data_IF_223060473901
#
_entry.id   IF_223060473901
#
_cell.length_a   1.000
_cell.length_b   1.000
_cell.length_c   1.000
_cell.angle_alpha   90.00
_cell.angle_beta   90.00
_cell.angle_gamma   90.00
#
_symmetry.space_group_name_H-M   'P 1'
#
loop_
_entity.id
_entity.type
_entity.pdbx_description
1 polymer ?
#
# COMPACT_ATOMS: atom_id res chain seq x y z
N UNK A 1 -0.80 -10.82 -29.56
CA UNK A 1 -0.12 -10.79 -28.05
C UNK A 1 -0.72 -9.79 -27.15
N UNK A 2 -1.10 -8.53 -27.83
CA UNK A 2 -1.58 -7.37 -27.02
C UNK A 2 -3.19 -7.73 -26.70
N UNK A 3 -3.87 -7.88 -27.79
CA UNK A 3 -5.57 -8.47 -27.44
C UNK A 3 -5.68 -8.95 -26.36
N UNK A 4 -4.35 -10.02 -26.44
CA UNK A 4 -4.53 -11.05 -25.11
C UNK A 4 -4.47 -10.71 -24.08
N UNK A 5 -3.70 -9.76 -23.61
CA UNK A 5 -3.01 -8.99 -22.57
C UNK A 5 -4.33 -8.12 -21.93
N UNK A 6 -5.01 -7.06 -22.95
CA UNK A 6 -6.36 -6.16 -22.70
C UNK A 6 -7.30 -6.76 -22.33
N UNK A 7 -7.70 -7.91 -22.98
CA UNK A 7 -9.00 -9.30 -22.35
C UNK A 7 -8.33 -9.96 -20.78
N UNK A 8 -7.14 -10.31 -20.96
CA UNK A 8 -6.82 -10.16 -19.26
C UNK A 8 -6.83 -9.55 -18.71
N UNK A 9 -6.83 -8.14 -18.59
CA UNK A 9 -6.70 -7.27 -17.74
C UNK A 9 -8.46 -6.43 -17.91
N UNK A 10 -9.16 -6.55 -18.74
CA UNK A 10 -10.71 -6.54 -18.24
C UNK A 10 -11.34 -7.80 -17.62
N UNK A 11 -10.78 -8.97 -17.55
CA UNK A 11 -11.20 -10.15 -16.98
C UNK A 11 -10.70 -10.16 -15.54
N UNK A 12 -9.52 -9.81 -15.81
CA UNK A 12 -9.20 -9.37 -13.88
C UNK A 12 -9.50 -8.16 -13.39
N UNK A 13 -10.00 -7.45 -14.17
CA UNK A 13 -10.91 -5.72 -13.63
C UNK A 13 -12.26 -5.70 -14.10
N UNK A 14 -12.96 -6.23 -13.44
CA UNK A 14 -14.46 -5.96 -14.63
C UNK A 14 -15.00 -5.02 -13.96
N UNK A 15 -14.60 -4.38 -12.74
CA UNK A 15 -15.41 -3.21 -12.35
C UNK A 15 -14.86 -2.21 -12.31
N UNK A 16 -13.78 -1.55 -12.94
CA UNK A 16 -13.39 -0.56 -13.29
C UNK A 16 -12.94 -0.34 -15.31
N UNK A 17 -14.14 -1.08 -15.66
CA UNK A 17 -13.81 -0.85 -17.50
C UNK A 17 -13.52 0.75 -17.59
N UNK A 18 -13.64 1.46 -17.38
CA UNK A 18 -13.22 3.29 -17.75
C UNK A 18 -11.74 3.41 -17.64
N UNK A 19 -11.35 2.61 -16.12
CA UNK A 19 -9.62 2.74 -15.99
C UNK A 19 -8.90 2.06 -16.73
N UNK A 20 -9.47 0.69 -16.86
CA UNK A 20 -8.74 -0.23 -18.07
C UNK A 20 -8.98 0.12 -19.12
N UNK A 21 -10.01 0.85 -19.78
CA UNK A 21 -9.69 1.72 -21.18
C UNK A 21 -8.78 2.60 -21.54
N UNK A 22 -8.69 3.79 -20.00
CA UNK A 22 -7.71 4.63 -20.22
C UNK A 22 -6.26 4.17 -20.59
N UNK A 23 -6.01 3.27 -19.56
CA UNK A 23 -4.50 2.47 -19.09
C UNK A 23 -4.30 1.92 -20.40
N UNK A 24 -5.06 0.83 -21.06
CA UNK A 24 -4.86 0.51 -22.46
C UNK A 24 -4.79 2.07 -23.63
N UNK A 25 -5.33 2.84 -23.84
CA UNK A 25 -5.08 3.91 -24.72
C UNK A 25 -3.95 4.54 -24.39
N UNK A 26 -3.71 4.50 -23.01
CA UNK A 26 -2.33 5.45 -23.14
C UNK A 26 -1.26 4.76 -23.56
N UNK A 27 -1.14 3.36 -23.04
CA UNK A 27 0.03 2.34 -23.72
C UNK A 27 -0.24 1.91 -25.20
N UNK A 28 -1.28 2.17 -25.65
CA UNK A 28 -0.98 2.18 -27.10
C UNK A 28 -0.87 3.46 -27.99
N UNK A 29 -0.79 4.56 -27.38
CA UNK A 29 -1.05 5.97 -27.56
C UNK A 29 0.98 6.23 -27.36
N UNK A 30 1.51 5.39 -26.36
CA UNK A 30 2.69 5.23 -26.13
C UNK A 30 3.37 4.43 -26.94
N UNK A 31 2.90 3.26 -27.51
CA UNK A 31 3.81 2.45 -28.07
C UNK A 31 3.41 3.17 -29.63
N UNK A 32 2.55 3.40 -29.83
CA UNK A 32 2.53 4.11 -31.36
C UNK A 32 3.40 5.35 -31.37
N UNK A 33 3.51 6.09 -30.63
CA UNK A 33 4.72 7.48 -30.69
C UNK A 33 5.97 6.56 -30.38
N UNK A 34 6.44 5.76 -30.42
CA UNK A 34 7.59 5.09 -30.30
C UNK A 34 7.86 4.25 -31.37
N UNK A 35 8.29 5.06 -32.30
CA UNK A 35 8.60 4.85 -33.59
C UNK A 35 10.11 3.92 -33.81
N UNK A 36 10.81 3.50 -32.24
CA UNK A 36 12.05 2.53 -32.21
C UNK A 36 11.67 1.68 -31.14
N UNK A 37 12.10 0.92 -31.01
CA UNK A 37 11.87 -0.12 -29.85
C UNK A 37 12.87 -0.20 -28.86
N UNK A 38 14.10 0.76 -29.04
CA UNK A 38 14.45 1.02 -27.88
C UNK A 38 14.41 1.93 -27.02
N UNK A 39 13.95 2.92 -27.86
CA UNK A 39 12.98 3.98 -26.44
C UNK A 39 11.44 3.33 -25.67
N UNK A 40 10.79 2.21 -26.27
CA UNK A 40 10.48 1.60 -25.28
C UNK A 40 11.01 0.64 -24.69
N UNK A 41 12.02 0.08 -24.80
CA UNK A 41 12.71 -1.43 -23.46
C UNK A 41 13.56 0.31 -22.96
N UNK A 42 14.23 1.11 -23.26
CA UNK A 42 14.94 2.07 -22.67
C UNK A 42 13.64 2.64 -21.44
N UNK A 43 12.72 2.38 -21.46
CA UNK A 43 11.41 3.26 -20.93
C UNK A 43 11.29 2.79 -19.90
N UNK A 44 11.39 1.15 -20.20
CA UNK A 44 10.80 -0.06 -19.33
C UNK A 44 11.54 -0.71 -18.29
N UNK A 45 12.97 -0.43 -19.16
CA UNK A 45 14.37 -0.10 -17.96
C UNK A 45 14.30 1.35 -17.10
N UNK A 46 14.05 2.21 -17.11
CA UNK A 46 13.88 3.08 -16.56
C UNK A 46 13.16 3.08 -15.23
N UNK A 47 11.66 2.66 -15.75
CA UNK A 47 10.93 2.76 -15.21
C UNK A 47 10.68 0.90 -14.20
N UNK A 48 11.40 0.20 -14.47
CA UNK A 48 11.97 -0.82 -13.38
C UNK A 48 12.54 -0.78 -12.07
N UNK A 49 14.18 0.17 -12.89
CA UNK A 49 14.90 0.84 -11.73
C UNK A 49 14.27 1.89 -11.28
N UNK A 50 13.36 2.80 -11.37
CA UNK A 50 12.32 3.25 -10.58
C UNK A 50 11.42 2.89 -9.44
N UNK A 51 11.04 1.92 -10.03
CA UNK A 51 10.40 1.05 -9.04
C UNK A 51 10.98 0.40 -7.89
N UNK A 52 12.26 -0.33 -8.12
CA UNK A 52 13.12 -0.81 -7.58
C UNK A 52 14.02 0.23 -6.31
N UNK A 53 14.50 1.29 -6.73
CA UNK A 53 15.19 2.37 -6.15
C UNK A 53 14.14 2.71 -4.99
N UNK A 54 12.55 2.89 -5.21
CA UNK A 54 11.76 3.49 -4.61
C UNK A 54 11.24 2.55 -3.49
N UNK A 55 11.15 1.05 -3.52
CA UNK A 55 11.48 -0.32 -2.23
C UNK A 55 12.77 -0.20 -1.99
N UNK A 56 13.60 0.15 -2.54
CA UNK A 56 15.47 0.27 -2.01
C UNK A 56 14.90 1.15 -0.69
N UNK A 57 14.53 2.37 -1.26
CA UNK A 57 14.33 3.35 0.26
C UNK A 57 13.47 3.06 1.09
N UNK A 58 12.79 2.35 0.78
CA UNK A 58 11.59 1.71 1.59
C UNK A 58 12.09 0.59 2.82
N UNK A 59 12.82 0.10 2.50
CA UNK A 59 13.91 -1.28 2.86
C UNK A 59 14.87 -0.59 3.82
N UNK A 60 15.43 0.60 3.46
CA UNK A 60 16.56 1.31 3.76
C UNK A 60 16.02 2.45 4.75
N UNK A 61 14.66 2.99 4.86
CA UNK A 61 14.25 3.14 6.15
C UNK A 61 13.71 2.23 7.55
N UNK A 62 13.48 1.28 6.86
CA UNK A 62 12.92 0.56 7.90
C UNK A 62 14.19 -0.40 8.47
N UNK A 63 15.17 -0.58 7.81
CA UNK A 63 16.47 -1.17 8.20
C UNK A 63 17.17 -0.16 9.12
N UNK A 64 16.80 0.98 8.67
CA UNK A 64 17.63 2.36 10.04
C UNK A 64 16.56 2.32 11.14
N UNK A 65 15.40 2.23 11.10
CA UNK A 65 14.58 2.20 12.27
C UNK A 65 14.56 0.60 13.18
N UNK A 66 15.46 -0.61 12.42
CA UNK A 66 15.51 -1.14 13.46
C UNK A 66 17.21 -1.71 13.56
N UNK A 67 17.72 -0.62 13.35
CA UNK A 67 19.29 -0.71 13.67
C UNK A 67 19.95 -1.69 12.64
N UNK A 68 19.65 -1.92 11.59
CA UNK A 68 19.86 -3.11 10.73
C UNK A 68 21.26 -2.84 9.84
N UNK A 69 22.28 -2.89 10.09
CA UNK A 69 23.78 -2.68 9.10
C UNK A 69 23.98 -3.09 8.09
N UNK A 70 23.32 -4.55 7.80
CA UNK A 70 23.49 -5.83 6.94
C UNK A 70 22.41 -5.77 5.77
N UNK A 71 23.04 -5.41 4.47
CA UNK A 71 22.05 -5.62 3.60
C UNK A 71 21.70 -6.52 3.02
N UNK A 72 20.82 -7.45 2.46
CA UNK A 72 20.40 -8.47 2.43
C UNK A 72 21.18 -8.62 1.04
N UNK A 73 20.60 -9.95 0.08
CA UNK A 73 20.93 -10.29 -0.89
C UNK A 73 20.50 -9.86 -1.90
N UNK A 74 21.02 -9.36 -3.36
CA UNK A 74 20.12 -8.52 -4.47
C UNK A 74 18.88 -10.01 -4.85
N UNK A 75 19.00 -11.11 -4.57
CA UNK A 75 18.38 -12.06 -5.15
C UNK A 75 16.89 -11.99 -4.19
N UNK A 76 17.46 -11.87 -2.52
CA UNK A 76 15.82 -12.25 -2.05
C UNK A 76 15.58 -10.51 -1.82
N UNK A 77 16.75 -10.14 -1.66
CA UNK A 77 16.01 -8.01 -1.63
C UNK A 77 15.00 -8.45 -3.00
N UNK A 78 14.73 -8.84 -4.42
CA UNK A 78 14.13 -8.37 -5.56
C UNK A 78 13.01 -9.49 -5.45
N UNK A 79 12.89 -10.90 -5.00
CA UNK A 79 11.74 -11.85 -4.55
C UNK A 79 11.28 -11.36 -3.14
N UNK A 80 11.37 -10.88 -2.59
CA UNK A 80 10.61 -9.87 -1.13
C UNK A 80 9.36 -8.57 -2.28
N UNK A 81 10.53 -7.92 -2.97
CA UNK A 81 9.67 -6.89 -3.76
C UNK A 81 8.40 -7.46 -4.54
N UNK A 82 8.92 -8.17 -5.34
CA UNK A 82 7.84 -9.13 -6.09
C UNK A 82 6.84 -9.82 -5.71
N UNK A 83 7.11 -10.48 -4.61
CA UNK A 83 6.05 -10.82 -3.69
C UNK A 83 4.96 -9.64 -2.93
N UNK A 84 5.10 -8.27 -2.55
CA UNK A 84 4.80 -7.50 -2.19
C UNK A 84 3.91 -6.68 -3.17
N UNK A 85 4.39 -6.46 -4.21
CA UNK A 85 3.55 -6.12 -5.76
C UNK A 85 2.87 -7.05 -6.08
N UNK A 86 2.65 -8.40 -5.71
CA UNK A 86 1.73 -8.99 -6.23
C UNK A 86 0.74 -9.44 -4.92
N UNK A 87 1.00 -9.45 -3.71
CA UNK A 87 0.37 -9.70 -2.05
C UNK A 87 -0.57 -8.46 -2.19
N UNK A 88 -0.40 -7.05 -2.92
CA UNK A 88 -1.01 -6.19 -2.53
C UNK A 88 -2.25 -5.99 -2.83
N UNK A 89 -2.13 -6.12 -4.62
CA UNK A 89 -3.27 -5.73 -5.34
C UNK A 89 -4.20 -7.02 -5.16
N UNK A 90 -3.58 -8.18 -5.05
CA UNK A 90 -4.67 -9.68 -4.56
C UNK A 90 -5.43 -9.43 -3.23
N UNK A 91 -4.36 -9.04 -2.25
CA UNK A 91 -5.43 -8.33 -0.74
C UNK A 91 -6.29 -7.56 -1.22
N UNK A 92 -6.35 -6.33 -2.27
CA UNK A 92 -7.19 -5.75 -2.23
C UNK A 92 -8.74 -6.19 -3.21
N UNK A 93 -8.11 -6.81 -4.45
CA UNK A 93 -9.26 -7.74 -4.91
C UNK A 93 -9.74 -8.56 -3.72
N UNK A 94 -9.41 -9.13 -3.23
CA UNK A 94 -9.97 -10.14 -2.20
C UNK A 94 -11.06 -9.22 -1.02
N UNK A 95 -9.91 -8.52 -0.90
CA UNK A 95 -11.17 -7.25 0.03
C UNK A 95 -12.39 -6.81 -0.46
N UNK A 96 -12.26 -6.29 -2.01
CA UNK A 96 -13.23 -5.74 -2.82
C UNK A 96 -14.17 -6.93 -3.22
N UNK A 97 -13.60 -8.44 -3.53
CA UNK A 97 -14.90 -9.28 -3.80
C UNK A 97 -15.46 -9.59 -2.85
N UNK A 98 -15.05 -9.30 -1.79
CA UNK A 98 -16.33 -10.01 -0.76
C UNK A 98 -16.77 -9.13 -0.11
N UNK A 99 -16.99 -8.16 -0.09
CA UNK A 99 -17.95 -7.19 -0.64
C UNK A 99 -18.85 -7.38 -0.88
N UNK A 100 -18.73 -7.70 -2.14
CA UNK A 100 -19.61 -8.31 -3.27
C UNK A 100 -19.88 -9.66 -3.23
N UNK A 101 -19.53 -10.36 -2.72
CA UNK A 101 -19.85 -11.78 -2.55
C UNK A 101 -21.01 -11.80 -0.82
N UNK A 102 -20.24 -11.01 -0.24
CA UNK A 102 -21.55 -10.96 0.85
C UNK A 102 -22.60 -10.13 0.64
N UNK A 103 -22.53 -9.51 -0.34
CA UNK A 103 -24.26 -8.77 -1.09
C UNK A 103 -25.11 -10.27 -1.70
N UNK A 104 -24.03 -10.47 -2.41
CA UNK A 104 -24.98 -11.86 -3.14
C UNK A 104 -25.47 -12.82 -2.39
N UNK A 105 -24.83 -13.20 -1.72
CA UNK A 105 -24.88 -14.26 -0.81
C UNK A 105 -25.46 -14.25 0.34
N UNK A 106 -26.17 -13.18 1.08
CA UNK A 106 -27.38 -12.86 1.86
C UNK A 106 -28.40 -12.47 1.35
N UNK A 107 -28.03 -12.08 0.40
CA UNK A 107 -30.04 -11.87 -0.36
C UNK A 107 -30.38 -10.72 0.22
N UNK A 108 -29.67 -9.48 0.66
CA UNK A 108 -30.27 -8.83 1.56
C UNK A 108 -29.45 -7.28 0.94
N UNK A 109 -30.28 -6.30 0.85
CA UNK A 109 -30.20 -4.93 0.22
C UNK A 109 -29.77 -4.67 1.15
N UNK A 110 -28.88 -3.19 1.07
CA UNK A 110 -27.70 -2.59 2.00
C UNK A 110 -28.47 -2.69 3.04
N UNK A 111 -28.22 -3.49 3.74
CA UNK A 111 -28.95 -3.46 5.64
C UNK A 111 -27.89 -2.78 6.83
N UNK A 112 -28.04 -2.36 7.39
CA UNK A 112 -26.92 -1.74 8.66
C UNK A 112 -26.14 -2.81 8.98
N UNK A 113 -26.17 -4.72 8.64
CA UNK A 113 -25.33 -5.23 9.19
C UNK A 113 -24.48 -5.66 8.14
N UNK A 114 -24.59 -5.56 6.83
CA UNK A 114 -23.73 -5.61 6.16
C UNK A 114 -22.66 -4.47 5.56
N UNK A 115 -23.21 -3.37 5.41
CA UNK A 115 -22.19 -2.09 5.58
C UNK A 115 -21.25 -2.06 6.89
N UNK A 116 -21.80 -2.85 8.21
CA UNK A 116 -20.68 -3.04 9.41
C UNK A 116 -19.85 -4.03 9.23
N UNK A 117 -20.36 -5.16 8.82
CA UNK A 117 -19.33 -6.40 8.39
C UNK A 117 -18.11 -6.36 6.86
N UNK A 118 -18.61 -5.51 6.42
CA UNK A 118 -17.23 -4.70 5.14
C UNK A 118 -16.77 -4.14 5.67
N UNK A 119 -17.10 -3.13 6.88
CA UNK A 119 -16.60 -2.00 7.69
C UNK A 119 -15.14 -3.10 8.56
N UNK A 120 -15.22 -3.65 9.41
CA UNK A 120 -14.70 -4.80 9.85
C UNK A 120 -14.09 -5.36 9.27
N UNK A 121 -14.42 -5.92 7.72
CA UNK A 121 -13.37 -7.16 6.77
C UNK A 121 -12.28 -5.78 6.46
N UNK A 122 -12.80 -4.76 6.11
CA UNK A 122 -11.80 -3.82 5.11
C UNK A 122 -10.60 -3.65 6.64
N UNK A 123 -10.85 -3.50 7.95
CA UNK A 123 -10.18 -3.06 9.30
C UNK A 123 -9.53 -3.89 9.34
N UNK A 124 -9.80 -5.49 9.10
CA UNK A 124 -9.15 -6.51 9.29
C UNK A 124 -7.61 -6.59 8.45
N UNK A 125 -8.37 -6.48 6.87
CA UNK A 125 -7.10 -6.32 5.60
C UNK A 125 -6.26 -5.47 6.33
N UNK A 126 -6.76 -3.87 6.88
CA UNK A 126 -5.92 -3.30 6.78
C UNK A 126 -4.76 -4.18 7.60
N UNK A 127 -5.09 -4.22 9.17
CA UNK A 127 -3.84 -4.90 9.92
C UNK A 127 -3.15 -5.65 9.76
N UNK A 128 -3.95 -6.70 9.12
CA UNK A 128 -3.01 -7.97 8.22
C UNK A 128 -1.91 -7.36 7.40
N UNK A 129 -2.59 -6.55 6.24
CA UNK A 129 -1.39 -5.67 5.75
C UNK A 129 -0.25 -4.90 6.18
N UNK A 130 -0.70 -3.98 7.07
CA UNK A 130 0.10 -3.48 7.88
C UNK A 130 1.07 -4.27 8.92
N UNK A 131 0.76 -5.35 9.23
CA UNK A 131 1.64 -6.66 9.88
C UNK A 131 2.61 -7.16 9.18
N UNK A 132 2.30 -7.59 7.60
CA UNK A 132 2.98 -8.38 7.03
C UNK A 132 3.93 -7.35 6.81
N UNK A 133 3.43 -6.18 6.16
CA UNK A 133 4.42 -4.90 6.10
C UNK A 133 5.65 -5.07 7.01
N UNK A 134 5.19 -5.36 8.29
CA UNK A 134 6.85 -5.22 9.57
C UNK A 134 7.09 -6.35 9.72
N UNK A 135 6.81 -7.59 9.26
CA UNK A 135 7.34 -8.73 8.87
C UNK A 135 8.51 -8.72 7.94
N UNK A 136 7.99 -8.29 6.57
CA UNK A 136 8.47 -8.69 5.82
C UNK A 136 9.84 -7.86 5.68
N UNK A 137 9.28 -6.17 5.39
CA UNK A 137 10.42 -5.09 5.29
C UNK A 137 11.77 -5.23 5.44
N UNK A 138 12.05 -5.20 7.05
CA UNK A 138 12.76 -5.01 8.30
C UNK A 138 13.96 -6.10 7.63
N UNK A 139 14.88 -6.04 7.50
CA UNK A 139 16.24 -7.10 7.33
C UNK A 139 16.33 -7.83 8.45
N UNK A 140 15.81 -7.97 9.44
CA UNK A 140 15.88 -8.80 10.75
C UNK A 140 14.69 -9.81 11.04
N UNK A 141 14.89 -10.40 12.21
CA UNK A 141 14.17 -10.91 12.68
C UNK A 141 12.99 -10.40 13.80
N UNK A 142 11.38 -10.05 13.30
CA UNK A 142 10.70 -9.34 13.82
C UNK A 142 9.81 -10.40 14.94
N UNK A 143 9.45 -10.49 15.69
CA UNK A 143 8.39 -11.09 16.48
C UNK A 143 7.02 -11.30 16.03
N UNK A 144 6.34 -12.06 15.70
CA UNK A 144 5.10 -12.01 15.33
C UNK A 144 4.09 -10.96 15.87
N UNK A 145 3.97 -11.19 17.38
CA UNK A 145 3.59 -10.61 18.21
C UNK A 145 4.02 -8.84 18.24
N UNK A 146 4.64 -8.36 18.32
CA UNK A 146 5.28 -7.30 18.00
C UNK A 146 4.46 -6.43 16.63
N UNK A 147 4.76 -6.91 15.49
CA UNK A 147 4.29 -6.64 14.10
C UNK A 147 2.89 -6.80 14.39
N UNK A 148 2.00 -7.84 14.83
CA UNK A 148 0.85 -7.67 15.01
C UNK A 148 -0.12 -6.67 15.81
N UNK A 149 0.45 -6.42 16.85
CA UNK A 149 0.75 -4.95 17.85
C UNK A 149 0.59 -3.57 17.16
N UNK A 150 1.85 -3.70 16.36
CA UNK A 150 1.67 -2.30 15.42
C UNK A 150 1.28 -2.21 14.41
N UNK A 151 0.41 -3.12 13.76
CA UNK A 151 0.05 -3.63 12.68
C UNK A 151 -1.47 -2.82 13.21
N UNK A 152 -1.96 -3.38 13.77
CA UNK A 152 -3.38 -2.98 14.45
C UNK A 152 -3.46 -1.55 14.92
N UNK A 153 -2.47 -0.81 15.61
CA UNK A 153 -2.58 0.45 15.82
C UNK A 153 -2.27 1.03 14.34
N UNK A 154 -1.41 0.81 13.37
CA UNK A 154 -1.06 1.33 12.26
C UNK A 154 -1.72 1.59 11.67
N UNK A 155 -2.58 0.47 11.15
CA UNK A 155 -3.77 -0.09 10.49
C UNK A 155 -4.66 1.05 10.49
N UNK A 156 -5.32 0.68 12.16
CA UNK A 156 -6.54 1.38 12.40
C UNK A 156 -6.25 3.37 12.22
N UNK A 157 -5.07 3.86 12.76
CA UNK A 157 -4.72 5.17 12.10
C UNK A 157 -4.62 5.13 10.73
N UNK A 158 -4.50 4.71 9.96
CA UNK A 158 -4.61 4.53 8.56
C UNK A 158 -6.00 5.00 7.80
N UNK A 159 -6.58 4.00 8.47
CA UNK A 159 -8.04 3.76 8.41
C UNK A 159 -8.78 5.07 8.62
N UNK A 160 -8.82 5.42 10.17
CA UNK A 160 -9.04 6.91 10.16
C UNK A 160 -8.46 8.29 9.20
N UNK A 161 -7.33 7.77 9.34
CA UNK A 161 -6.47 8.76 8.37
C UNK A 161 -7.75 9.13 6.99
N UNK A 162 -7.51 7.98 6.06
CA UNK A 162 -8.62 7.65 5.03
C UNK A 162 -9.54 8.21 4.73
N UNK A 163 -11.16 7.73 6.05
CA UNK A 163 -11.51 8.56 6.07
C UNK A 163 -11.42 9.74 6.49
N UNK A 164 -11.21 10.54 7.20
CA UNK A 164 -10.59 12.22 7.15
C UNK A 164 -10.18 12.25 5.70
N UNK A 165 -9.40 11.90 5.23
CA UNK A 165 -8.73 12.46 3.88
C UNK A 165 -9.90 12.72 2.73
N UNK A 166 -10.42 11.12 2.77
CA UNK A 166 -12.17 11.13 1.57
C UNK A 166 -13.32 12.60 2.23
N UNK A 167 -12.92 12.35 3.20
CA UNK A 167 -13.92 13.49 4.02
C UNK A 167 -13.50 14.85 3.54
N UNK A 168 -12.04 15.32 3.65
CA UNK A 168 -11.71 16.66 3.73
C UNK A 168 -11.82 16.79 1.52
N UNK A 169 -11.36 15.96 1.06
CA UNK A 169 -11.22 15.72 -0.55
C UNK A 169 -13.13 16.00 -1.13
N UNK A 170 -14.25 15.54 -0.50
CA UNK A 170 -15.45 15.65 -0.68
C UNK A 170 -15.79 17.07 -0.36
N UNK A 171 -15.34 17.41 0.47
CA UNK A 171 -15.89 18.85 1.04
C UNK A 171 -14.60 19.76 -0.12
N UNK A 172 -13.63 19.68 -0.29
CA UNK A 172 -13.08 20.40 -1.79
C UNK A 172 -13.66 20.46 -2.72
N UNK A 173 -14.27 19.24 -2.74
CA UNK A 173 -14.56 19.24 -4.49
C UNK A 173 -15.69 19.85 -4.42
N UNK A 174 -16.43 20.18 -3.19
CA UNK A 174 -17.75 21.41 -3.16
C UNK A 174 -17.39 22.66 -3.47
N UNK A 175 -16.24 22.72 -3.34
CA UNK A 175 -15.73 24.28 -3.66
C UNK A 175 -14.87 24.99 -4.98
N UNK A 176 -14.66 23.37 -5.90
CA UNK A 176 -14.60 23.06 -6.76
C UNK A 176 -14.47 24.65 -8.14
N UNK A 177 -15.34 25.42 -7.86
CA UNK A 177 -15.73 26.56 -8.70
C UNK A 177 -14.05 27.34 -8.54
N UNK A 178 -13.21 27.52 -7.93
CA UNK A 178 -11.86 28.45 -7.56
C UNK A 178 -10.42 27.63 -7.59
N UNK A 179 -10.45 26.33 -7.41
CA UNK A 179 -9.63 25.28 -7.39
C UNK A 179 -9.06 24.32 -8.48
N UNK A 180 -10.21 24.09 -9.08
CA UNK A 180 -10.27 22.98 -10.45
C UNK A 180 -9.46 21.76 -10.12
N UNK A 181 -9.06 21.53 -11.27
CA UNK A 181 -7.89 20.24 -11.02
C UNK A 181 -6.85 20.48 -10.43
N UNK A 182 -6.19 21.71 -9.93
CA UNK A 182 -5.05 22.39 -9.36
C UNK A 182 -4.78 21.84 -8.03
N UNK A 183 -5.66 21.80 -7.28
CA UNK A 183 -5.81 20.69 -5.79
C UNK A 183 -5.56 19.54 -5.80
N UNK A 184 -5.63 18.96 -6.91
CA UNK A 184 -5.49 17.61 -6.74
C UNK A 184 -3.97 16.75 -6.07
N UNK A 185 -3.11 18.01 -7.16
CA UNK A 185 -1.57 17.24 -6.89
C UNK A 185 -1.21 17.57 -5.45
N UNK A 186 -1.24 18.94 -4.72
CA UNK A 186 -1.27 19.15 -3.02
C UNK A 186 -2.27 18.02 -2.84
N UNK A 187 -3.02 17.71 -2.36
CA UNK A 187 -3.98 16.74 -2.03
C UNK A 187 -3.00 15.14 -1.88
N UNK A 188 -2.73 14.84 -3.10
CA UNK A 188 -2.10 13.43 -3.93
C UNK A 188 -1.01 13.82 -2.68
N UNK A 189 -0.19 14.61 -2.87
CA UNK A 189 1.51 14.93 -2.24
C UNK A 189 0.76 14.40 -0.43
N UNK A 190 0.30 15.39 0.00
CA UNK A 190 -0.48 15.16 1.35
C UNK A 190 -0.61 13.67 1.65
N UNK A 191 -1.58 12.82 0.79
CA UNK A 191 -1.99 11.68 1.18
C UNK A 191 -0.74 10.20 1.51
N UNK A 192 0.14 10.53 0.10
CA UNK A 192 1.13 9.89 0.27
C UNK A 192 2.26 10.33 1.54
N UNK A 193 2.38 11.61 2.10
CA UNK A 193 3.37 11.72 3.02
C UNK A 193 2.89 11.42 4.27
N UNK A 194 1.51 11.49 4.63
CA UNK A 194 0.94 11.28 5.70
C UNK A 194 0.84 9.50 5.84
N UNK A 195 0.52 8.61 4.36
CA UNK A 195 0.56 7.57 4.89
C UNK A 195 1.89 7.12 5.10
N UNK A 196 2.99 7.37 4.34
CA UNK A 196 4.33 6.93 4.67
C UNK A 196 4.52 7.36 5.99
N UNK A 197 3.98 8.28 6.68
CA UNK A 197 4.23 8.83 8.37
C UNK A 197 4.09 7.79 8.94
N UNK A 198 2.55 7.81 8.69
CA UNK A 198 1.86 6.37 9.22
C UNK A 198 2.77 5.32 9.58
N UNK A 199 2.75 4.76 8.24
CA UNK A 199 3.89 3.23 7.87
C UNK A 199 4.92 3.23 8.95
N UNK A 200 6.05 4.52 8.83
CA UNK A 200 7.31 4.33 9.95
C UNK A 200 6.99 4.28 11.09
N UNK A 201 6.22 5.49 11.38
CA UNK A 201 5.55 5.60 12.71
C UNK A 201 4.88 4.16 13.35
N UNK A 202 4.54 3.47 13.26
CA UNK A 202 4.03 2.15 13.06
C UNK A 202 5.47 0.97 12.95
N UNK A 203 6.14 1.19 12.31
CA UNK A 203 7.58 0.39 12.16
C UNK A 203 8.27 0.53 13.40
N UNK A 204 8.40 2.06 13.86
CA UNK A 204 9.41 2.12 15.22
C UNK A 204 8.55 1.75 16.45
N UNK A 205 6.42 1.80 16.01
CA UNK A 205 6.42 0.75 17.21
C UNK A 205 6.45 -0.67 17.40
N UNK A 206 6.69 -1.40 16.43
CA UNK A 206 6.98 -2.66 16.13
C UNK A 206 8.09 -3.22 16.75
N UNK A 207 9.30 -2.10 16.49
CA UNK A 207 10.83 -2.05 16.98
C UNK A 207 10.62 -2.05 18.53
N UNK A 208 9.66 -1.13 19.09
CA UNK A 208 9.84 -0.27 20.24
C UNK A 208 9.01 -1.70 21.06
N UNK A 209 8.12 -2.19 20.80
CA UNK A 209 7.34 -3.48 21.53
C UNK A 209 8.47 -4.68 21.39
N UNK A 210 9.09 -4.83 20.20
CA UNK A 210 10.03 -6.06 20.57
C UNK A 210 11.20 -5.60 21.31
N UNK A 211 11.93 -4.60 21.62
CA UNK A 211 13.02 -4.57 22.34
C UNK A 211 12.51 -3.84 23.86
N UNK A 212 11.30 -3.65 24.58
CA UNK A 212 10.46 -3.02 25.59
C UNK A 212 11.39 -3.67 26.40
N UNK A 213 11.86 -4.97 27.20
CA UNK A 213 12.81 -5.34 28.16
C UNK A 213 14.09 -4.46 27.85
N UNK A 214 14.70 -4.22 26.80
CA UNK A 214 15.98 -3.62 26.97
C UNK A 214 15.93 -2.58 26.93
N UNK A 215 14.91 -1.95 26.40
CA UNK A 215 14.49 0.12 26.86
C UNK A 215 14.65 -0.32 28.68
N UNK A 216 13.74 -0.81 29.32
CA UNK A 216 13.52 -0.58 30.84
C UNK A 216 14.60 -1.04 31.09
N UNK A 217 15.73 -1.79 30.79
CA UNK A 217 16.70 -2.29 31.62
C UNK A 217 18.15 -1.03 31.74
N UNK A 218 18.09 -0.49 30.57
CA UNK A 218 18.96 0.77 30.35
C UNK A 218 18.31 1.64 30.96
N UNK A 219 16.94 1.84 31.18
CA UNK A 219 16.50 2.94 31.88
C UNK A 219 16.73 2.70 33.57
N UNK A 220 16.89 1.49 33.69
CA UNK A 220 16.82 1.19 35.44
C UNK A 220 18.51 1.79 35.80
N UNK A 221 19.37 1.03 34.60
CA UNK A 221 20.82 1.41 34.67
C UNK A 221 21.85 2.69 34.86
N UNK A 222 20.14 3.95 34.14
CA UNK A 222 20.69 5.32 34.28
C UNK A 222 20.29 5.94 35.55
N UNK A 223 19.90 5.84 36.32
CA UNK A 223 19.01 5.61 37.61
C UNK A 223 20.29 5.12 38.82
N UNK A 224 20.60 4.74 38.85
CA UNK A 224 21.58 4.37 39.57
C UNK A 224 22.80 4.57 39.20
#
# INVERSE_FOLDING_TARGET
>A
LADGLVQGLYSIFPQIPDIVDYVVEFAQKALARTQGGWVAAFSLVALFWSVVSVFSSIEDAFNNIWEVNSSRSLIRKYSDYIAIIVIAPLMWVIASSMNGYLRDWLNVEETFWVRFASKIISMLMAWVMFSIIYIVLPNTKVRYAAAIKSGIIAGTVFIVFQWLYVSLQMWMTSYNAIYGSFAALPLFLIWVQASWSILLLGAELSFTFQNEKRFDEERESMMI
#
